data_IF_777232454447
#
_entry.id   IF_777232454447
#
_cell.length_a   1.000
_cell.length_b   1.000
_cell.length_c   1.000
_cell.angle_alpha   90.00
_cell.angle_beta   90.00
_cell.angle_gamma   90.00
#
_symmetry.space_group_name_H-M   'P 1'
#
loop_
_entity.id
_entity.type
_entity.pdbx_description
1 polymer ?
#
# COMPACT_ATOMS: atom_id res chain seq x y z
N UNK A 1 0.22 12.99 -13.61
CA UNK A 1 1.10 13.64 -12.65
C UNK A 1 0.99 12.76 -11.57
N UNK A 2 1.73 12.10 -10.44
CA UNK A 2 1.25 11.16 -10.03
C UNK A 2 1.16 12.12 -8.13
N UNK A 3 0.35 11.63 -7.56
CA UNK A 3 0.46 12.15 -6.04
C UNK A 3 1.16 10.86 -5.55
N UNK A 4 0.93 11.39 -4.10
CA UNK A 4 1.65 10.50 -3.14
C UNK A 4 1.06 10.29 -1.76
N UNK A 5 0.87 9.54 -0.93
CA UNK A 5 0.37 9.71 1.02
C UNK A 5 1.02 8.52 1.12
N UNK A 6 1.39 9.27 2.55
CA UNK A 6 2.33 8.07 3.53
C UNK A 6 1.31 7.64 4.57
N UNK A 7 1.48 6.48 4.76
CA UNK A 7 0.36 5.60 5.87
C UNK A 7 1.41 5.34 6.91
N UNK A 8 0.86 5.23 8.13
CA UNK A 8 1.47 4.65 9.19
C UNK A 8 0.84 3.48 9.70
N UNK A 9 -0.41 3.33 9.64
CA UNK A 9 -1.54 2.27 10.03
C UNK A 9 -2.22 2.34 8.66
N UNK A 10 -3.28 1.53 9.06
CA UNK A 10 -4.40 0.95 8.04
C UNK A 10 -5.19 2.11 7.91
N UNK A 11 -5.58 2.59 6.45
CA UNK A 11 -6.21 3.53 6.24
C UNK A 11 -6.67 3.53 4.37
N UNK A 12 -7.11 4.75 4.54
CA UNK A 12 -7.43 4.79 3.40
C UNK A 12 -6.57 6.02 2.00
N UNK A 13 -6.37 5.60 0.91
CA UNK A 13 -5.16 6.56 0.37
C UNK A 13 -5.77 7.62 -0.29
N UNK A 14 -7.03 7.12 -1.20
CA UNK A 14 -8.04 7.72 -2.28
C UNK A 14 -9.37 6.92 -2.42
N UNK A 15 -10.42 7.83 -2.33
CA UNK A 15 -11.76 7.55 -2.24
C UNK A 15 -12.31 7.90 -3.74
N UNK A 16 -12.64 7.19 -4.30
CA UNK A 16 -13.07 7.14 -5.91
C UNK A 16 -12.46 6.41 -7.02
N UNK A 17 -12.85 6.65 -8.20
CA UNK A 17 -11.71 6.33 -9.46
C UNK A 17 -10.58 6.73 -9.49
N UNK A 18 -8.88 5.98 -9.56
CA UNK A 18 -7.90 6.65 -9.60
C UNK A 18 -7.14 5.53 -9.95
N UNK A 19 -5.85 5.99 -10.12
CA UNK A 19 -4.80 4.60 -10.97
C UNK A 19 -3.52 4.36 -9.22
N UNK A 20 -3.24 3.07 -9.33
CA UNK A 20 -2.15 3.13 -8.69
C UNK A 20 -0.79 3.15 -9.48
N UNK A 21 -0.03 3.48 -9.02
CA UNK A 21 1.30 3.54 -9.64
C UNK A 21 2.96 2.76 -8.79
N UNK A 22 2.26 2.30 -7.44
CA UNK A 22 2.89 1.70 -6.78
C UNK A 22 3.36 2.05 -4.93
N UNK A 23 4.40 1.83 -4.50
CA UNK A 23 4.51 2.01 -3.26
C UNK A 23 6.11 1.65 -3.17
N UNK A 24 6.37 2.56 -1.70
CA UNK A 24 7.79 1.92 -1.14
C UNK A 24 7.52 1.72 0.41
N UNK A 25 8.03 1.18 1.32
CA UNK A 25 8.24 0.52 2.42
C UNK A 25 9.36 0.95 3.19
N UNK A 26 9.41 1.95 4.46
CA UNK A 26 10.00 2.01 5.28
C UNK A 26 9.70 0.97 6.68
N UNK A 27 10.81 0.80 7.18
CA UNK A 27 10.52 -0.29 8.36
C UNK A 27 11.22 0.02 9.50
N UNK A 28 10.81 -0.30 10.72
CA UNK A 28 12.13 -0.13 11.84
C UNK A 28 13.25 -0.57 11.82
N UNK A 29 13.61 -1.66 10.95
CA UNK A 29 14.60 -2.60 10.99
C UNK A 29 14.48 -3.83 11.98
N UNK A 30 13.28 -4.15 12.34
CA UNK A 30 13.06 -5.33 13.34
C UNK A 30 11.81 -6.12 13.63
N UNK A 31 11.02 -5.40 13.26
CA UNK A 31 9.35 -5.79 12.70
C UNK A 31 8.89 -5.89 11.82
N UNK A 32 8.55 -7.46 11.23
CA UNK A 32 7.94 -7.28 9.83
C UNK A 32 6.90 -6.82 9.81
N UNK A 33 6.47 -6.04 8.82
CA UNK A 33 4.76 -5.48 8.45
C UNK A 33 4.59 -6.53 7.25
N UNK A 34 3.01 -6.49 7.94
CA UNK A 34 2.30 -7.24 6.65
C UNK A 34 1.10 -6.41 5.90
N UNK A 35 1.73 -6.18 4.15
CA UNK A 35 0.71 -5.30 3.72
C UNK A 35 -0.10 -5.70 2.66
N UNK A 36 -1.65 -5.34 2.60
CA UNK A 36 -2.36 -5.05 1.51
C UNK A 36 -2.85 -4.28 1.12
N UNK A 37 -2.87 -4.38 -0.06
CA UNK A 37 -3.42 -3.09 -0.96
C UNK A 37 -4.73 -3.57 -2.04
N UNK A 38 -5.77 -2.86 -1.83
CA UNK A 38 -7.00 -2.80 -2.76
C UNK A 38 -7.91 -2.21 -3.20
N UNK A 39 -8.29 -1.83 -4.03
CA UNK A 39 -9.09 -1.36 -4.72
C UNK A 39 -10.84 -1.20 -4.07
N UNK A 40 -10.38 -0.43 -3.10
CA UNK A 40 -11.63 -0.29 -1.88
C UNK A 40 -11.51 1.01 -1.55
N UNK A 41 -12.42 2.11 -1.09
CA UNK A 41 -12.71 3.63 -1.33
C UNK A 41 -12.55 3.43 0.57
N UNK A 42 -12.57 2.62 1.27
CA UNK A 42 -12.84 2.70 2.84
C UNK A 42 -12.83 1.52 3.21
N UNK A 43 -12.77 1.47 4.80
CA UNK A 43 -13.04 -0.04 5.55
C UNK A 43 -14.19 -1.48 5.30
N UNK A 44 -15.43 0.13 5.23
CA UNK A 44 -16.66 -0.61 4.90
C UNK A 44 -17.48 0.20 3.12
N UNK A 45 -16.10 0.19 2.37
CA UNK A 45 -16.31 0.03 0.80
C UNK A 45 -16.49 -0.96 0.03
N UNK A 46 -17.27 -0.70 -0.97
CA UNK A 46 -17.18 -2.07 -2.15
C UNK A 46 -15.47 -2.50 -2.32
N UNK A 47 -15.40 -3.43 -2.44
CA UNK A 47 -13.74 -3.79 -2.66
C UNK A 47 -13.98 -4.94 -3.82
N UNK A 48 -12.92 -4.61 -4.98
CA UNK A 48 -13.20 -5.15 -6.42
C UNK A 48 -11.71 -6.23 -6.07
N UNK A 49 -10.69 -6.13 -5.21
CA UNK A 49 -9.78 -7.06 -5.39
C UNK A 49 -9.05 -6.47 -4.47
N UNK A 50 -7.67 -7.32 -4.34
CA UNK A 50 -6.14 -6.81 -3.93
C UNK A 50 -5.51 -6.44 -5.10
N UNK A 51 -4.77 -5.30 -5.19
CA UNK A 51 -3.85 -4.73 -6.30
C UNK A 51 -2.63 -5.52 -5.91
N UNK A 52 -2.24 -5.64 -5.00
CA UNK A 52 -0.69 -6.20 -4.01
C UNK A 52 -1.61 -6.92 -2.97
N UNK A 53 -1.64 -8.29 -3.00
CA UNK A 53 -1.86 -9.59 -2.20
C UNK A 53 -1.18 -8.94 -0.95
N UNK A 54 -2.08 -9.82 0.00
CA UNK A 54 -1.46 -9.79 1.54
C UNK A 54 0.19 -10.03 1.71
N UNK A 55 1.01 -9.48 1.65
CA UNK A 55 2.34 -10.32 1.83
C UNK A 55 3.14 -9.30 3.26
N UNK A 56 3.98 -10.42 4.06
CA UNK A 56 4.93 -10.04 4.59
C UNK A 56 6.25 -9.52 4.53
N UNK A 57 7.13 -8.82 4.40
CA UNK A 57 7.97 -8.10 4.06
C UNK A 57 9.09 -8.15 5.47
N UNK A 58 10.24 -8.68 5.02
CA UNK A 58 11.54 -8.46 5.69
C UNK A 58 12.02 -7.18 6.08
N UNK A 59 11.55 -6.60 7.57
CA UNK A 59 12.26 -5.34 8.01
C UNK A 59 13.71 -5.39 8.29
N UNK A 60 14.45 -6.50 8.13
CA UNK A 60 15.49 -6.26 7.92
C UNK A 60 16.14 -6.00 6.55
N UNK A 61 15.45 -6.39 5.75
CA UNK A 61 15.88 -6.14 3.95
C UNK A 61 16.35 -5.01 4.01
N UNK A 62 17.59 -4.91 3.22
CA UNK A 62 18.69 -3.33 3.21
C UNK A 62 17.67 -2.77 2.01
N UNK A 63 17.59 -1.51 2.35
CA UNK A 63 16.79 -0.55 0.74
C UNK A 63 15.21 -0.37 1.07
N UNK A 64 14.68 0.09 0.12
CA UNK A 64 13.29 0.29 0.11
C UNK A 64 12.53 -1.02 -0.72
N UNK A 65 11.38 -1.59 0.23
CA UNK A 65 10.72 -2.81 -0.54
C UNK A 65 9.48 -2.00 -1.16
N UNK A 66 8.75 -2.39 -2.30
CA UNK A 66 7.72 -2.07 -2.69
C UNK A 66 7.17 -3.04 -3.64
N UNK A 67 6.50 -2.53 -4.78
CA UNK A 67 5.56 -3.03 -5.95
C UNK A 67 6.91 -3.06 -7.00
N UNK A 68 6.67 -4.31 -7.95
CA UNK A 68 7.54 -3.98 -9.04
C UNK A 68 6.83 -4.70 -10.70
N UNK A 69 7.14 -4.34 -12.10
CA UNK A 69 6.50 -5.17 -12.88
C UNK A 69 5.57 -4.59 -12.74
N UNK A 70 4.87 -3.11 -12.39
CA UNK A 70 3.90 -2.28 -12.66
C UNK A 70 3.66 -1.69 -14.12
N UNK A 71 2.13 -1.53 -14.99
CA UNK A 71 2.30 -0.73 -15.84
C UNK A 71 2.85 0.60 -16.04
N UNK A 72 3.08 1.08 -17.01
CA UNK A 72 3.52 2.65 -16.69
C UNK A 72 2.59 3.31 -16.49
N UNK A 73 1.20 3.13 -17.03
CA UNK A 73 0.23 3.99 -16.71
C UNK A 73 -0.32 4.07 -15.83
N UNK A 74 -0.04 2.93 -14.82
CA UNK A 74 -0.72 2.54 -13.62
C UNK A 74 -1.86 1.94 -13.28
N UNK A 75 -2.30 1.22 -12.62
CA UNK A 75 -3.84 0.19 -12.47
C UNK A 75 -4.78 0.73 -12.06
N UNK A 76 -5.62 0.86 -12.95
CA UNK A 76 -7.09 1.16 -12.67
C UNK A 76 -7.88 0.55 -11.71
N UNK A 77 -8.12 1.77 -10.40
CA UNK A 77 -8.84 1.41 -9.16
C UNK A 77 -10.11 2.17 -9.76
N UNK A 78 -11.48 0.98 -9.66
CA UNK A 78 -13.04 1.94 -10.02
C UNK A 78 -13.12 2.07 -8.52
N UNK A 79 -13.19 2.12 -6.99
CA UNK A 79 -13.44 2.50 -6.36
C UNK A 79 -12.30 2.93 -5.31
N UNK A 80 -11.44 2.91 -5.19
CA UNK A 80 -10.36 3.70 -4.96
C UNK A 80 -9.07 3.12 -4.08
N UNK A 81 -8.26 3.21 -3.27
CA UNK A 81 -6.83 2.85 -2.42
C UNK A 81 -6.61 2.46 -1.62
N UNK A 82 -7.12 1.51 -0.87
CA UNK A 82 -7.16 0.96 0.59
C UNK A 82 -6.03 0.09 1.24
N UNK A 83 -5.44 0.40 1.98
CA UNK A 83 -3.84 -0.14 2.73
C UNK A 83 -4.53 -0.64 3.41
N UNK A 84 -4.26 -1.96 3.91
CA UNK A 84 -4.34 -2.56 5.42
C UNK A 84 -2.97 -3.26 6.02
N UNK A 85 -2.62 -2.23 6.96
CA UNK A 85 -1.00 -2.58 7.64
C UNK A 85 -1.55 -2.99 9.10
N UNK A 86 -0.30 -4.55 8.85
CA UNK A 86 -0.21 -5.20 10.79
C UNK A 86 0.88 -5.44 10.47
N UNK A 87 1.39 -5.21 11.82
CA UNK A 87 3.34 -5.03 12.45
C UNK A 87 3.51 -6.00 13.31
N UNK A 88 3.92 -7.05 12.92
CA UNK A 88 4.42 -8.15 14.19
C UNK A 88 5.05 -6.86 15.41
N UNK A 89 4.63 -7.48 16.60
CA UNK A 89 5.14 -7.24 17.75
C UNK A 89 4.95 -5.15 18.15
N UNK A 90 4.25 -5.30 16.84
CA UNK A 90 3.93 -3.46 17.01
C UNK A 90 4.45 -2.59 16.82
N UNK A 91 5.85 -2.88 15.62
CA UNK A 91 6.32 -2.01 15.46
C UNK A 91 6.27 -1.10 14.51
N UNK A 92 6.77 0.23 13.90
CA UNK A 92 6.31 1.00 13.16
C UNK A 92 7.06 0.65 11.21
N UNK A 93 5.94 1.23 10.60
CA UNK A 93 6.25 1.24 9.63
C UNK A 93 5.80 2.44 8.86
N UNK A 94 6.12 2.48 7.47
CA UNK A 94 5.74 4.13 6.76
C UNK A 94 5.86 3.45 4.89
N UNK A 95 4.08 3.70 5.05
CA UNK A 95 3.82 3.02 3.37
C UNK A 95 3.85 4.13 2.70
N UNK A 96 4.48 4.47 1.56
CA UNK A 96 4.54 5.78 0.67
C UNK A 96 3.53 4.91 -0.46
N UNK A 97 2.27 5.40 -1.21
CA UNK A 97 1.35 4.94 -2.43
C UNK A 97 1.70 6.26 -2.95
N UNK A 98 1.96 5.99 -4.12
CA UNK A 98 2.03 6.56 -5.30
C UNK A 98 0.77 6.87 -6.30
N UNK A 99 0.00 7.55 -6.45
CA UNK A 99 -1.59 7.27 -7.59
C UNK A 99 -1.76 8.47 -7.77
N UNK A 100 -2.81 8.71 -8.96
CA UNK A 100 -3.43 9.56 -9.80
C UNK A 100 -5.09 9.87 -10.05
#
# INVERSE_FOLDING_TARGET
MASFKKLTATGSVFSGRCRFHGFVLGTDSTNDPTITIEDRAGAGGQNAGEIIPTCTYDATALGLNGATGLPPEGVLCDNGIYVTISVAGGGAVEVTIFYS
#
